data_IF_269728696225
#
_entry.id   IF_269728696225
#
_cell.length_a   1.000
_cell.length_b   1.000
_cell.length_c   1.000
_cell.angle_alpha   90.00
_cell.angle_beta   90.00
_cell.angle_gamma   90.00
#
_symmetry.space_group_name_H-M   'P 1'
#
loop_
_entity.id
_entity.type
_entity.pdbx_description
1 polymer ?
#
# COMPACT_ATOMS: atom_id res chain seq x y z
N UNK A 1 -19.65 -0.15 3.49
CA UNK A 1 -20.52 -0.51 4.99
C UNK A 1 -19.80 -0.45 5.50
N UNK A 2 -18.75 -2.16 5.36
CA UNK A 2 -18.82 -3.19 6.63
C UNK A 2 -17.28 -2.29 6.89
N UNK A 3 -16.36 -1.58 6.36
CA UNK A 3 -14.90 -0.84 6.17
C UNK A 3 -15.43 0.10 7.35
N UNK A 4 -16.90 0.86 7.08
CA UNK A 4 -17.01 1.90 7.81
C UNK A 4 -17.48 1.56 9.30
N UNK A 5 -17.88 0.32 9.61
CA UNK A 5 -18.62 -0.06 10.62
C UNK A 5 -16.97 -0.39 11.49
N UNK A 6 -16.23 -0.67 10.93
CA UNK A 6 -14.98 -1.54 11.31
C UNK A 6 -14.14 -0.70 11.85
N UNK A 7 -14.02 0.60 11.24
CA UNK A 7 -13.46 1.86 11.82
C UNK A 7 -14.34 2.43 12.93
N UNK A 8 -15.08 2.53 12.79
CA UNK A 8 -16.21 3.28 13.64
C UNK A 8 -15.76 2.45 15.33
N UNK A 9 -15.87 0.76 15.01
CA UNK A 9 -15.98 -0.38 16.14
C UNK A 9 -14.63 -0.03 16.65
N UNK A 10 -12.81 0.39 16.12
CA UNK A 10 -11.84 0.45 16.52
C UNK A 10 -11.80 1.99 17.43
N UNK A 11 -12.65 3.51 16.58
CA UNK A 11 -12.45 4.27 17.43
C UNK A 11 -13.71 4.35 18.79
N UNK A 12 -14.87 3.90 18.57
CA UNK A 12 -15.60 3.82 19.74
C UNK A 12 -15.07 2.94 20.89
N UNK A 13 -14.17 1.90 20.47
CA UNK A 13 -13.95 0.61 21.75
C UNK A 13 -12.53 0.25 21.50
N UNK A 14 -11.90 1.50 21.54
CA UNK A 14 -10.68 1.23 21.84
C UNK A 14 -9.67 0.15 22.13
N UNK A 15 -10.51 -0.08 23.52
CA UNK A 15 -10.02 -1.39 24.24
C UNK A 15 -10.06 -3.02 23.73
N UNK A 16 -11.33 -3.08 22.92
CA UNK A 16 -11.77 -4.15 22.37
C UNK A 16 -11.25 -4.08 21.25
N UNK A 17 -11.17 -3.30 20.43
CA UNK A 17 -10.64 -4.01 19.10
C UNK A 17 -9.85 -3.93 19.11
N UNK A 18 -8.44 -5.14 18.78
CA UNK A 18 -6.91 -5.44 18.49
C UNK A 18 -6.56 -5.16 17.49
N UNK A 19 -7.08 -5.54 16.21
CA UNK A 19 -6.99 -5.39 14.92
C UNK A 19 -8.24 -5.24 13.87
N UNK A 20 -7.97 -4.33 13.04
CA UNK A 20 -9.33 -3.49 12.09
C UNK A 20 -8.49 -4.15 11.05
N UNK A 21 -9.03 -4.54 10.25
CA UNK A 21 -9.54 -5.06 8.53
C UNK A 21 -10.71 -4.26 7.89
N UNK A 22 -9.71 -3.02 7.27
CA UNK A 22 -10.28 -2.49 6.09
C UNK A 22 -10.19 -2.97 4.40
N UNK A 23 -10.94 -3.11 3.91
CA UNK A 23 -11.23 -3.62 2.76
C UNK A 23 -11.76 -2.41 1.57
N UNK A 24 -11.46 -2.53 0.74
CA UNK A 24 -12.05 -1.74 -0.66
C UNK A 24 -13.14 -0.09 0.22
N UNK A 25 -12.68 0.31 1.03
CA UNK A 25 -13.48 1.83 1.84
C UNK A 25 -12.64 2.77 1.66
N UNK A 26 -13.34 3.59 2.31
CA UNK A 26 -12.99 5.31 2.52
C UNK A 26 -13.12 5.50 3.59
N UNK A 27 -12.23 6.71 3.77
CA UNK A 27 -13.19 7.61 5.31
C UNK A 27 -14.58 8.58 4.91
N UNK A 28 -15.12 8.58 3.41
CA UNK A 28 -15.99 8.99 3.58
C UNK A 28 -16.65 8.46 2.03
N UNK A 29 -17.81 9.09 1.35
CA UNK A 29 -18.13 8.67 0.05
C UNK A 29 -17.34 9.78 -0.58
N UNK A 30 -16.65 9.40 -1.78
CA UNK A 30 -16.18 10.76 -2.78
C UNK A 30 -17.17 10.98 -3.36
N UNK A 31 -17.31 12.39 -3.77
CA UNK A 31 -18.31 12.84 -4.33
C UNK A 31 -18.98 12.58 -6.03
N UNK A 32 -18.49 11.43 -6.53
CA UNK A 32 -18.11 10.73 -7.25
C UNK A 32 -19.24 9.30 -7.02
N UNK A 33 -19.22 8.83 -5.63
CA UNK A 33 -19.72 8.22 -5.12
C UNK A 33 -21.12 8.59 -4.50
N UNK A 34 -21.41 9.55 -3.96
CA UNK A 34 -22.10 10.21 -3.29
C UNK A 34 -23.63 10.21 -4.83
N UNK A 35 -23.08 10.99 -6.15
CA UNK A 35 -23.85 10.68 -7.36
C UNK A 35 -24.16 10.11 -7.63
N UNK A 36 -23.66 8.57 -7.52
CA UNK A 36 -24.96 7.43 -8.17
C UNK A 36 -25.62 7.11 -6.91
N UNK A 37 -25.19 7.01 -5.73
CA UNK A 37 -26.27 6.69 -4.30
C UNK A 37 -27.39 8.21 -4.64
N UNK A 38 -27.29 9.30 -4.95
CA UNK A 38 -28.32 10.28 -5.23
C UNK A 38 -29.02 9.84 -6.40
N UNK A 39 -28.62 9.66 -7.44
CA UNK A 39 -29.86 8.72 -8.64
C UNK A 39 -29.99 7.77 -8.37
N UNK A 40 -29.43 6.33 -7.39
CA UNK A 40 -30.13 5.16 -6.60
C UNK A 40 -31.51 6.07 -5.65
N UNK A 41 -31.08 6.51 -5.04
CA UNK A 41 -32.43 7.25 -4.34
C UNK A 41 -33.50 7.86 -5.11
N UNK A 42 -33.37 8.64 -5.86
CA UNK A 42 -34.23 9.46 -6.98
C UNK A 42 -35.37 8.41 -7.76
N UNK A 43 -34.38 7.61 -8.82
CA UNK A 43 -35.34 6.20 -9.45
C UNK A 43 -36.06 5.58 -8.57
N UNK A 44 -35.47 5.37 -7.29
CA UNK A 44 -36.46 4.62 -5.99
C UNK A 44 -37.98 5.71 -5.81
N UNK A 45 -37.35 6.79 -4.83
CA UNK A 45 -38.54 7.48 -4.76
C UNK A 45 -39.26 8.22 -6.07
N UNK A 46 -38.63 8.42 -7.20
CA UNK A 46 -40.19 8.90 -8.23
C UNK A 46 -40.01 7.69 -8.79
N UNK A 47 -40.57 6.44 -8.55
CA UNK A 47 -41.38 5.02 -9.07
C UNK A 47 -42.84 5.63 -8.50
N UNK A 48 -43.78 5.29 -9.34
CA UNK A 48 -45.43 5.64 -9.16
C UNK A 48 -45.64 5.22 -7.58
N UNK A 49 -45.56 3.62 -8.00
CA UNK A 49 -45.42 3.29 -6.60
C UNK A 49 -44.77 3.07 -5.11
N UNK A 50 -43.95 4.12 -5.15
CA UNK A 50 -43.10 4.14 -3.86
C UNK A 50 -44.11 4.80 -2.92
N UNK A 51 -45.26 5.95 -3.06
CA UNK A 51 -45.87 6.01 -2.54
C UNK A 51 -45.18 6.85 -1.11
N UNK A 52 -44.67 7.71 -1.16
CA UNK A 52 -43.98 8.13 0.03
C UNK A 52 -43.06 7.00 1.10
N UNK A 53 -43.06 5.84 0.66
CA UNK A 53 -42.23 4.68 1.62
C UNK A 53 -43.44 4.05 2.04
N UNK A 54 -44.76 4.16 1.93
CA UNK A 54 -45.66 3.76 2.50
C UNK A 54 -46.75 2.70 1.69
N UNK A 55 -45.99 1.98 0.94
CA UNK A 55 -46.11 0.80 -0.20
C UNK A 55 -46.81 -0.18 0.24
N UNK A 56 -46.31 -0.95 1.66
CA UNK A 56 -46.94 -2.49 2.14
C UNK A 56 -47.76 -2.92 1.35
N UNK A 57 -48.89 -2.27 1.58
CA UNK A 57 -50.69 -2.67 1.71
C UNK A 57 -50.69 -2.81 -0.23
N UNK A 58 -49.96 -2.33 -1.17
CA UNK A 58 -50.24 -2.35 -2.50
C UNK A 58 -49.28 -2.52 -3.39
N UNK A 59 -48.90 -1.85 -4.66
CA UNK A 59 -47.82 -2.43 -5.40
C UNK A 59 -46.57 -1.44 -4.89
N UNK A 60 -45.27 -2.43 -4.52
CA UNK A 60 -43.96 -2.28 -4.45
C UNK A 60 -43.44 -1.23 -5.86
N UNK A 61 -42.85 -0.49 -5.02
CA UNK A 61 -41.52 0.23 -6.13
C UNK A 61 -40.30 -0.33 -6.48
N UNK A 62 -41.07 -1.44 -7.74
CA UNK A 62 -40.14 -2.41 -8.50
C UNK A 62 -38.99 -2.17 -9.16
N UNK A 63 -39.47 -1.26 -10.00
CA UNK A 63 -38.98 -0.54 -11.40
C UNK A 63 -37.77 0.57 -10.78
N UNK A 64 -37.99 0.97 -10.09
CA UNK A 64 -37.17 2.17 -8.91
C UNK A 64 -35.74 1.26 -8.43
N UNK A 65 -35.95 0.36 -7.42
CA UNK A 65 -35.48 -0.59 -6.93
C UNK A 65 -34.43 -1.31 -7.78
N UNK A 66 -35.10 -2.07 -9.02
CA UNK A 66 -34.34 -2.97 -9.75
C UNK A 66 -33.82 -1.78 -10.97
N UNK A 67 -33.50 -0.07 -10.99
CA UNK A 67 -32.83 0.26 -11.54
C UNK A 67 -31.43 0.73 -10.57
N UNK A 68 -32.18 1.28 -9.67
CA UNK A 68 -30.84 1.58 -8.68
C UNK A 68 -29.93 0.58 -8.26
N UNK A 69 -30.26 -0.53 -8.38
CA UNK A 69 -29.44 -2.41 -8.12
C UNK A 69 -28.37 -2.26 -9.58
N UNK A 70 -29.28 -1.81 -11.09
CA UNK A 70 -28.69 -2.08 -11.92
C UNK A 70 -27.68 -0.84 -12.42
N UNK A 71 -27.74 0.23 -11.34
CA UNK A 71 -26.90 1.50 -11.55
C UNK A 71 -25.48 1.05 -10.33
N UNK A 72 -25.98 0.22 -9.36
CA UNK A 72 -25.01 -0.53 -8.49
C UNK A 72 -24.15 -0.97 -9.08
N UNK A 73 -24.58 -2.39 -9.99
CA UNK A 73 -23.56 -3.40 -10.70
C UNK A 73 -22.66 -2.38 -11.50
N UNK A 74 -22.91 -1.49 -12.09
CA UNK A 74 -21.85 -0.72 -12.87
C UNK A 74 -21.07 -0.11 -12.54
N UNK A 75 -21.23 -0.26 -11.11
CA UNK A 75 -19.71 0.36 -10.10
C UNK A 75 -19.20 -0.87 -9.21
N UNK A 76 -19.71 -1.86 -9.18
CA UNK A 76 -18.92 -2.89 -8.72
C UNK A 76 -17.81 -3.53 -9.68
N UNK A 77 -17.79 -3.21 -10.96
CA UNK A 77 -17.31 -4.33 -11.96
C UNK A 77 -16.02 -2.72 -12.43
N UNK A 78 -14.85 -2.71 -12.41
CA UNK A 78 -13.87 -2.42 -13.26
C UNK A 78 -14.96 -1.81 -15.13
N UNK A 79 -14.57 -0.96 -15.69
CA UNK A 79 -14.30 -1.16 -16.93
C UNK A 79 -13.79 -2.11 -18.07
N UNK A 80 -12.11 -2.91 -17.52
CA UNK A 80 -11.52 -3.98 -17.94
C UNK A 80 -12.80 -4.92 -17.41
N UNK A 81 -13.03 -5.32 -16.25
CA UNK A 81 -13.69 -6.29 -16.37
C UNK A 81 -15.36 -6.53 -16.91
N UNK A 82 -15.45 -5.23 -16.89
CA UNK A 82 -17.09 -5.28 -18.28
C UNK A 82 -16.96 -5.30 -19.49
N UNK A 83 -15.84 -5.00 -20.25
CA UNK A 83 -15.42 -4.91 -21.33
C UNK A 83 -14.75 -6.31 -21.84
N UNK A 84 -14.32 -7.35 -20.48
CA UNK A 84 -14.14 -8.72 -20.92
C UNK A 84 -15.08 -9.59 -20.58
N UNK A 85 -16.05 -9.42 -19.79
CA UNK A 85 -16.93 -10.09 -19.23
C UNK A 85 -18.45 -10.02 -20.33
N UNK A 86 -18.66 -8.63 -20.90
CA UNK A 86 -19.75 -8.62 -21.84
C UNK A 86 -18.60 -8.49 -23.77
N UNK A 87 -18.02 -8.41 -23.66
CA UNK A 87 -17.51 -8.09 -25.10
C UNK A 87 -18.95 -8.15 -26.08
N UNK A 88 -19.01 -6.92 -27.15
CA UNK A 88 -20.06 -7.27 -28.33
C UNK A 88 -19.66 -8.64 -29.00
N UNK A 89 -20.32 -10.01 -28.07
CA UNK A 89 -20.21 -10.93 -29.14
C UNK A 89 -20.75 -10.66 -30.47
N UNK A 90 -20.25 -10.81 -31.51
CA UNK A 90 -20.73 -11.32 -32.76
C UNK A 90 -21.39 -12.50 -32.75
N UNK A 91 -21.44 -13.70 -31.52
CA UNK A 91 -21.80 -15.15 -31.40
C UNK A 91 -22.85 -14.78 -31.20
N UNK A 92 -24.00 -15.48 -31.59
CA UNK A 92 -25.21 -16.17 -31.58
C UNK A 92 -25.61 -16.84 -31.22
N UNK A 93 -24.89 -17.13 -29.87
CA UNK A 93 -25.24 -18.49 -28.90
C UNK A 93 -25.80 -17.59 -27.58
N UNK A 94 -25.61 -16.49 -27.08
CA UNK A 94 -26.05 -15.46 -26.07
C UNK A 94 -27.34 -15.07 -25.83
N UNK A 95 -28.23 -15.47 -27.11
CA UNK A 95 -29.87 -14.81 -27.15
C UNK A 95 -30.97 -15.50 -26.56
N UNK A 96 -30.42 -16.66 -25.85
CA UNK A 96 -31.57 -17.14 -25.12
C UNK A 96 -31.97 -17.26 -23.49
N UNK A 97 -31.73 -15.98 -22.78
CA UNK A 97 -32.48 -15.61 -21.90
C UNK A 97 -33.73 -14.49 -22.15
N UNK A 98 -34.54 -15.09 -21.93
CA UNK A 98 -36.17 -13.74 -22.69
C UNK A 98 -36.57 -13.74 -21.37
N UNK A 99 -35.99 -12.15 -21.25
CA UNK A 99 -36.35 -11.49 -20.56
C UNK A 99 -37.63 -10.27 -20.73
N UNK A 100 -38.42 -10.35 -20.15
CA UNK A 100 -40.39 -10.03 -21.10
C UNK A 100 -40.09 -8.50 -21.18
N UNK A 101 -39.18 -7.85 -21.40
CA UNK A 101 -39.14 -6.21 -22.08
C UNK A 101 -37.94 -5.86 -22.94
N UNK A 102 -38.93 -6.04 -23.92
CA UNK A 102 -38.03 -5.69 -25.37
C UNK A 102 -39.07 -4.29 -25.57
N UNK A 103 -37.81 -3.18 -25.58
CA UNK A 103 -38.45 -1.78 -26.38
C UNK A 103 -37.94 -1.95 -27.35
N UNK A 104 -38.24 -1.01 -28.55
CA UNK A 104 -37.99 -0.65 -29.83
C UNK A 104 -36.69 -0.35 -29.93
N UNK A 105 -36.10 0.31 -28.81
CA UNK A 105 -34.64 0.81 -28.37
C UNK A 105 -33.83 -0.51 -28.13
N UNK A 106 -34.17 -1.38 -27.89
CA UNK A 106 -32.83 -2.61 -26.97
C UNK A 106 -32.27 -2.89 -28.50
N UNK A 107 -30.80 -2.84 -27.68
CA UNK A 107 -29.73 -3.42 -28.51
C UNK A 107 -29.64 -5.09 -28.53
N UNK A 108 -30.08 -5.77 -27.55
CA UNK A 108 -29.95 -7.12 -27.67
C UNK A 108 -28.50 -7.69 -26.62
N UNK A 109 -27.98 -6.80 -25.71
CA UNK A 109 -26.49 -6.41 -25.71
C UNK A 109 -26.42 -7.80 -24.47
N UNK A 110 -25.71 -8.55 -24.10
CA UNK A 110 -25.27 -8.99 -22.86
C UNK A 110 -25.38 -8.57 -21.51
N UNK A 111 -24.83 -7.50 -21.91
CA UNK A 111 -24.75 -6.19 -20.83
C UNK A 111 -26.43 -6.24 -20.33
N UNK A 112 -27.27 -5.55 -21.06
CA UNK A 112 -28.92 -5.56 -20.89
C UNK A 112 -29.39 -6.86 -20.24
N UNK A 113 -29.43 -8.06 -21.10
CA UNK A 113 -29.91 -8.97 -20.11
C UNK A 113 -29.34 -9.08 -18.49
N UNK A 114 -27.71 -9.03 -18.43
CA UNK A 114 -27.22 -9.03 -17.54
C UNK A 114 -27.62 -8.29 -16.50
N UNK A 115 -27.70 -6.86 -16.67
CA UNK A 115 -28.27 -5.60 -15.82
C UNK A 115 -29.98 -6.15 -15.65
N UNK A 116 -30.73 -6.51 -16.48
CA UNK A 116 -31.97 -6.70 -15.98
C UNK A 116 -32.26 -7.48 -15.02
N UNK A 117 -31.28 -8.77 -15.58
CA UNK A 117 -31.67 -10.16 -14.30
C UNK A 117 -31.11 -9.83 -12.94
N UNK A 118 -30.05 -9.10 -13.12
CA UNK A 118 -29.89 -8.46 -11.61
C UNK A 118 -30.71 -7.76 -10.97
N UNK A 119 -31.14 -6.80 -11.65
CA UNK A 119 -32.38 -5.81 -11.28
C UNK A 119 -33.72 -6.57 -10.28
N UNK A 120 -33.69 -7.81 -11.56
CA UNK A 120 -34.85 -8.35 -11.34
C UNK A 120 -34.80 -9.20 -9.72
N UNK A 121 -33.89 -9.46 -10.22
CA UNK A 121 -33.48 -10.71 -8.52
C UNK A 121 -33.22 -9.95 -7.73
N UNK A 122 -33.39 -8.41 -7.54
CA UNK A 122 -32.91 -8.00 -6.54
C UNK A 122 -34.35 -7.72 -5.67
N UNK A 123 -35.20 -7.51 -6.68
CA UNK A 123 -36.41 -7.12 -5.85
C UNK A 123 -36.92 -8.11 -5.21
N UNK A 124 -37.26 -9.17 -5.62
CA UNK A 124 -37.39 -10.44 -4.96
C UNK A 124 -37.38 -10.47 -3.37
N UNK A 125 -35.95 -10.00 -3.10
CA UNK A 125 -34.84 -10.30 -1.90
C UNK A 125 -34.83 -9.11 -1.11
N UNK A 126 -35.08 -8.18 -1.61
CA UNK A 126 -34.67 -6.67 -0.51
C UNK A 126 -36.03 -5.68 -1.20
N UNK A 127 -36.01 -5.07 -0.12
CA UNK A 127 -36.87 -3.77 0.44
C UNK A 127 -36.25 -2.58 0.01
N UNK A 128 -37.23 -1.31 -0.62
CA UNK A 128 -36.64 -0.19 -0.99
C UNK A 128 -36.69 0.57 -0.08
N UNK A 129 -37.75 0.34 1.06
CA UNK A 129 -37.05 1.85 2.37
C UNK A 129 -35.86 0.97 3.18
N UNK A 130 -35.69 0.03 3.10
CA UNK A 130 -34.52 -0.75 3.42
C UNK A 130 -33.22 -0.20 3.01
N UNK A 131 -33.40 0.06 1.64
CA UNK A 131 -32.23 0.34 0.56
C UNK A 131 -32.09 1.91 0.72
N UNK A 132 -32.75 2.33 1.02
CA UNK A 132 -33.00 3.94 1.65
C UNK A 132 -32.40 4.08 2.77
N UNK A 133 -32.72 3.69 3.83
CA UNK A 133 -32.19 3.74 4.82
C UNK A 133 -30.42 3.25 5.00
N UNK A 134 -30.30 2.42 4.23
CA UNK A 134 -28.91 1.91 4.23
C UNK A 134 -27.82 2.78 3.33
N UNK A 135 -28.66 3.21 2.07
CA UNK A 135 -27.98 4.05 1.47
C UNK A 135 -27.18 5.46 2.36
N UNK A 136 -28.99 5.92 2.86
CA UNK A 136 -28.59 7.42 3.70
C UNK A 136 -27.46 7.37 5.12
N UNK A 137 -27.68 5.96 5.82
CA UNK A 137 -27.03 5.27 6.82
C UNK A 137 -25.03 5.84 6.53
N UNK A 138 -24.51 5.05 4.66
CA UNK A 138 -23.85 5.23 4.15
C UNK A 138 -22.97 6.43 3.84
N UNK A 139 -24.02 7.46 3.08
CA UNK A 139 -24.02 8.48 2.32
C UNK A 139 -23.71 9.40 3.61
N UNK A 140 -24.22 9.65 4.58
CA UNK A 140 -24.03 10.34 6.13
C UNK A 140 -22.54 10.31 6.58
N UNK A 141 -21.93 8.79 6.51
CA UNK A 141 -20.87 8.94 7.26
C UNK A 141 -19.90 9.60 6.23
N UNK A 142 -18.82 10.17 7.23
CA UNK A 142 -17.93 10.94 7.21
C UNK A 142 -17.00 11.29 8.39
N UNK A 143 -15.61 11.12 8.41
CA UNK A 143 -15.03 10.80 9.42
C UNK A 143 -14.39 12.17 9.68
N UNK A 144 -14.08 12.74 8.39
CA UNK A 144 -13.74 14.41 8.86
C UNK A 144 -14.28 15.47 9.30
N UNK A 145 -15.91 15.44 8.86
CA UNK A 145 -16.72 16.39 9.45
C UNK A 145 -16.94 16.15 11.12
N UNK A 146 -17.26 14.73 11.14
CA UNK A 146 -17.58 14.41 12.57
C UNK A 146 -16.14 14.75 13.79
N UNK A 147 -15.31 14.37 13.37
CA UNK A 147 -13.81 14.69 14.02
C UNK A 147 -12.61 16.12 13.99
N UNK A 148 -13.55 16.29 12.89
CA UNK A 148 -12.93 17.85 12.18
C UNK A 148 -11.48 17.03 11.43
N UNK A 149 -10.92 16.21 11.63
CA UNK A 149 -9.88 15.79 10.63
C UNK A 149 -9.52 14.31 11.18
N UNK A 150 -9.25 13.42 10.26
CA UNK A 150 -9.18 11.95 9.68
C UNK A 150 -8.09 11.50 11.34
N UNK A 151 -7.03 12.84 11.15
CA UNK A 151 -6.05 12.15 12.30
C UNK A 151 -6.96 12.29 13.51
N UNK A 152 -7.70 13.16 13.98
CA UNK A 152 -8.30 13.38 15.10
C UNK A 152 -9.36 12.18 15.97
N UNK A 153 -9.82 11.53 14.78
CA UNK A 153 -10.58 10.44 14.10
C UNK A 153 -9.87 9.10 14.60
N UNK A 154 -9.00 9.17 14.75
CA UNK A 154 -8.21 8.15 14.93
C UNK A 154 -7.12 8.34 16.04
N UNK A 155 -6.99 9.18 16.89
CA UNK A 155 -6.09 9.82 17.71
C UNK A 155 -5.99 8.69 19.35
N UNK A 156 -7.65 8.11 19.21
CA UNK A 156 -7.73 7.36 20.63
C UNK A 156 -7.45 5.44 20.22
N UNK A 157 -7.74 5.21 18.86
CA UNK A 157 -7.26 3.93 17.82
C UNK A 157 -6.05 3.43 19.02
N UNK A 158 -6.74 2.34 19.23
CA UNK A 158 -5.22 1.16 19.62
C UNK A 158 -4.93 0.02 18.81
N UNK A 159 -5.99 -0.35 17.88
CA UNK A 159 -6.20 -1.06 16.90
C UNK A 159 -4.89 -1.12 16.04
N UNK A 160 -4.76 -2.29 15.68
CA UNK A 160 -3.26 -2.64 14.39
C UNK A 160 -4.64 -2.48 13.39
N UNK A 161 -4.15 -2.02 11.89
CA UNK A 161 -4.71 -1.81 10.83
C UNK A 161 -3.98 -2.30 9.95
N UNK A 162 -4.93 -3.37 8.86
CA UNK A 162 -4.70 -3.38 7.50
C UNK A 162 -5.77 -3.23 6.70
N UNK A 163 -5.35 -2.37 6.25
CA UNK A 163 -6.11 -1.20 4.86
C UNK A 163 -5.57 -1.90 3.69
N UNK A 164 -6.64 -2.79 2.70
CA UNK A 164 -5.97 -2.77 1.35
C UNK A 164 -7.63 -2.28 0.52
N UNK A 165 -6.39 -1.92 -0.57
CA UNK A 165 -7.11 -1.30 -1.56
C UNK A 165 -7.33 -2.46 -2.64
N UNK A 166 -8.33 -2.26 -3.70
CA UNK A 166 -8.01 -3.06 -5.04
C UNK A 166 -7.57 -1.81 -6.18
N UNK A 167 -6.69 -2.06 -6.98
CA UNK A 167 -6.05 -0.95 -8.34
C UNK A 167 -7.42 -0.39 -9.31
N UNK A 168 -8.12 -1.43 -9.54
CA UNK A 168 -9.36 -0.79 -10.52
C UNK A 168 -10.49 -0.21 -9.89
N UNK A 169 -10.46 -0.12 -8.56
CA UNK A 169 -12.15 0.12 -7.60
C UNK A 169 -12.35 1.56 -7.86
N UNK A 170 -13.24 1.72 -8.46
CA UNK A 170 -13.70 3.21 -9.23
C UNK A 170 -14.36 3.63 -7.92
N UNK A 171 -15.47 3.24 -7.19
CA UNK A 171 -16.38 3.13 -6.40
C UNK A 171 -15.32 3.69 -4.83
N UNK A 172 -14.63 2.93 -4.54
CA UNK A 172 -13.83 3.77 -3.11
C UNK A 172 -12.01 3.75 -4.06
N UNK A 173 -11.89 4.54 -4.76
CA UNK A 173 -10.94 4.52 -5.17
C UNK A 173 -9.66 4.02 -4.38
N UNK A 174 -8.38 3.58 -4.93
CA UNK A 174 -7.46 3.36 -3.79
C UNK A 174 -6.34 4.67 -3.24
N UNK A 175 -7.06 5.93 -3.90
CA UNK A 175 -6.52 7.25 -3.52
C UNK A 175 -7.42 7.77 -1.75
N UNK A 176 -8.44 7.26 -1.96
CA UNK A 176 -9.48 6.96 -0.77
C UNK A 176 -9.16 6.52 0.39
N UNK A 177 -8.77 5.51 -0.12
CA UNK A 177 -7.45 4.12 0.94
C UNK A 177 -6.59 4.90 1.74
N UNK A 178 -5.98 5.72 0.75
CA UNK A 178 -4.49 5.74 1.11
C UNK A 178 -4.23 7.35 1.99
N UNK A 179 -5.76 7.99 2.41
CA UNK A 179 -5.98 8.95 3.13
C UNK A 179 -6.46 8.58 4.67
N UNK A 180 -6.77 7.13 4.27
CA UNK A 180 -7.28 6.42 5.78
C UNK A 180 -5.76 6.08 6.14
N UNK A 181 -4.67 5.15 5.63
CA UNK A 181 -3.44 5.07 6.06
C UNK A 181 -2.41 5.69 6.46
N UNK A 182 -2.70 7.42 5.69
CA UNK A 182 -1.81 8.21 5.85
C UNK A 182 -2.19 9.11 7.16
N UNK A 183 -3.70 9.51 7.60
CA UNK A 183 -4.29 9.71 8.97
C UNK A 183 -3.84 8.89 10.12
N UNK A 184 -3.75 7.60 9.97
CA UNK A 184 -3.42 6.41 11.14
C UNK A 184 -1.96 6.95 11.04
N UNK A 185 -0.99 6.71 10.66
CA UNK A 185 0.40 7.05 10.49
C UNK A 185 0.62 8.52 11.08
N UNK A 186 0.05 9.70 10.90
CA UNK A 186 0.43 10.52 11.38
C UNK A 186 -0.86 10.89 12.59
N UNK A 187 -1.26 10.11 12.98
CA UNK A 187 -1.83 9.69 14.39
C UNK A 187 -0.77 8.87 15.07
N UNK A 188 0.44 8.33 15.18
CA UNK A 188 0.93 7.34 15.48
C UNK A 188 0.63 5.86 15.71
N UNK A 189 -0.10 5.14 14.57
CA UNK A 189 -1.00 3.94 14.47
C UNK A 189 0.13 3.27 13.84
N UNK A 190 -0.26 1.76 14.00
CA UNK A 190 0.57 1.04 13.20
C UNK A 190 -0.49 0.02 12.42
N UNK A 191 -0.05 0.59 11.22
CA UNK A 191 -1.09 0.48 10.01
C UNK A 191 0.10 -0.42 9.11
N UNK A 192 -0.80 -1.86 8.39
CA UNK A 192 -0.40 -2.13 6.82
C UNK A 192 -0.78 -1.84 5.88
N UNK A 193 -0.59 -1.61 4.87
CA UNK A 193 -1.67 -1.16 3.62
C UNK A 193 -0.97 -1.59 2.26
N UNK A 194 -2.01 -2.68 1.71
CA UNK A 194 -1.93 -3.08 0.62
C UNK A 194 -2.80 -2.24 -0.66
N UNK A 195 -2.26 -2.74 -1.87
CA UNK A 195 -2.89 -2.43 -2.69
C UNK A 195 -2.91 -4.15 -3.82
N UNK A 196 -4.25 -4.71 -4.00
CA UNK A 196 -4.35 -5.27 -4.93
C UNK A 196 -4.57 -5.64 -6.49
N UNK A 197 -3.51 -5.90 -7.24
CA UNK A 197 -4.24 -5.68 -8.24
C UNK A 197 -5.27 -6.57 -9.18
N UNK A 198 -6.24 -5.77 -9.53
CA UNK A 198 -7.33 -6.75 -9.83
C UNK A 198 -7.89 -6.30 -11.03
N UNK A 199 -8.58 -7.08 -11.58
CA UNK A 199 -9.66 -6.19 -12.74
C UNK A 199 -10.92 -6.13 -12.32
N UNK A 200 -11.88 -6.94 -11.61
CA UNK A 200 -12.90 -6.99 -11.38
C UNK A 200 -13.30 -6.08 -10.10
N UNK A 201 -12.72 -4.60 -10.19
CA UNK A 201 -13.33 -3.38 -9.94
C UNK A 201 -13.54 -3.64 -8.18
N UNK A 202 -14.49 -3.11 -7.64
CA UNK A 202 -14.91 -3.51 -6.47
C UNK A 202 -15.34 -5.11 -5.92
N UNK A 203 -15.89 -5.56 -6.83
CA UNK A 203 -16.27 -7.21 -6.52
C UNK A 203 -14.76 -7.93 -6.30
N UNK A 204 -13.52 -7.17 -6.69
CA UNK A 204 -12.40 -7.97 -6.57
C UNK A 204 -12.41 -8.80 -5.58
N UNK A 205 -12.60 -8.40 -4.35
CA UNK A 205 -12.32 -8.60 -3.00
C UNK A 205 -13.19 -10.13 -2.75
N UNK A 206 -14.24 -10.20 -3.63
CA UNK A 206 -15.01 -11.75 -3.93
C UNK A 206 -14.79 -12.53 -4.49
N UNK A 207 -14.25 -11.84 -5.45
CA UNK A 207 -13.79 -13.01 -6.80
C UNK A 207 -12.02 -13.42 -6.58
N UNK A 208 -11.02 -12.55 -6.35
CA UNK A 208 -10.01 -12.75 -6.18
C UNK A 208 -9.22 -13.40 -4.85
N UNK A 209 -10.07 -14.25 -4.13
CA UNK A 209 -9.80 -14.16 -2.70
C UNK A 209 -8.23 -14.60 -2.61
N UNK A 210 -7.58 -15.32 -3.05
CA UNK A 210 -6.45 -15.99 -2.76
C UNK A 210 -5.42 -14.94 -1.76
N UNK A 211 -5.15 -14.07 -2.67
CA UNK A 211 -3.74 -13.21 -2.37
C UNK A 211 -4.75 -12.12 -0.82
N UNK A 212 -5.63 -11.87 -0.74
CA UNK A 212 -6.51 -11.09 -0.08
C UNK A 212 -6.56 -12.16 1.43
N UNK A 213 -6.69 -13.70 1.17
CA UNK A 213 -6.80 -14.40 1.97
C UNK A 213 -5.91 -14.61 2.87
N UNK A 214 -4.37 -14.78 1.80
CA UNK A 214 -3.08 -14.60 2.48
C UNK A 214 -2.68 -13.18 3.58
N UNK A 215 -2.97 -12.37 2.68
CA UNK A 215 -2.88 -11.11 3.62
C UNK A 215 -3.31 -11.27 4.64
N UNK A 216 -5.10 -11.30 5.08
CA UNK A 216 -5.88 -11.38 5.56
C UNK A 216 -5.32 -12.78 7.35
N UNK A 217 -5.04 -13.62 6.83
CA UNK A 217 -4.63 -14.79 7.84
C UNK A 217 -3.17 -14.34 8.40
N UNK A 218 -2.20 -14.31 7.69
CA UNK A 218 -1.13 -13.59 8.03
C UNK A 218 -1.19 -12.15 8.85
N UNK A 219 -1.69 -11.41 8.61
CA UNK A 219 -2.23 -10.14 9.56
C UNK A 219 -2.37 -10.83 11.00
N UNK A 220 -4.12 -11.86 11.04
CA UNK A 220 -4.20 -12.44 11.85
C UNK A 220 -3.64 -13.27 13.00
N UNK A 221 -2.94 -13.34 12.08
CA UNK A 221 -1.60 -14.64 12.72
C UNK A 221 -0.36 -14.10 12.99
N UNK A 222 0.21 -13.21 12.87
CA UNK A 222 0.86 -12.25 13.06
C UNK A 222 0.68 -12.27 14.90
N UNK A 223 2.22 -12.27 15.39
CA UNK A 223 2.14 -12.48 17.10
C UNK A 223 2.16 -11.26 17.61
N UNK A 224 1.30 -10.96 18.13
CA UNK A 224 1.05 -9.89 19.25
C UNK A 224 2.51 -9.77 20.27
N UNK A 225 3.29 -8.36 20.03
CA UNK A 225 4.58 -9.04 20.56
C UNK A 225 4.74 -9.66 21.84
N UNK A 226 5.61 -10.06 21.51
CA UNK A 226 6.12 -11.40 22.18
C UNK A 226 6.42 -10.51 24.10
N UNK A 227 5.50 -11.31 24.64
CA UNK A 227 6.35 -11.19 26.33
C UNK A 227 7.35 -12.33 26.55
N UNK A 228 8.57 -11.16 26.81
CA UNK A 228 9.61 -12.08 27.04
C UNK A 228 10.49 -13.54 27.11
N UNK A 229 9.60 -14.65 26.88
CA UNK A 229 9.81 -15.75 26.78
C UNK A 229 10.11 -16.88 25.95
N UNK A 230 9.85 -16.73 25.02
CA UNK A 230 9.94 -17.35 23.76
C UNK A 230 11.40 -17.28 22.82
N UNK A 231 12.27 -18.13 23.27
CA UNK A 231 13.51 -18.54 22.34
C UNK A 231 13.76 -19.32 21.57
N UNK A 232 12.78 -18.71 20.07
CA UNK A 232 12.99 -19.13 18.50
C UNK A 232 14.18 -19.09 18.06
N UNK A 233 14.51 -20.14 17.50
CA UNK A 233 15.46 -19.67 16.49
C UNK A 233 15.60 -18.74 15.47
N UNK A 234 16.77 -17.98 15.79
CA UNK A 234 17.32 -16.73 14.65
C UNK A 234 16.88 -16.98 13.21
N UNK A 235 15.91 -17.23 12.40
CA UNK A 235 16.12 -16.88 11.44
C UNK A 235 17.92 -16.38 10.98
N UNK A 236 17.99 -17.48 9.51
CA UNK A 236 19.94 -16.76 9.10
C UNK A 236 19.85 -15.65 8.47
N UNK A 237 19.90 -14.51 8.87
CA UNK A 237 20.43 -13.36 7.87
C UNK A 237 21.48 -13.58 7.16
N UNK A 238 21.28 -12.90 6.06
CA UNK A 238 22.11 -12.96 4.62
C UNK A 238 23.49 -12.20 5.22
N UNK A 239 23.25 -11.10 5.47
CA UNK A 239 24.12 -10.16 5.91
C UNK A 239 24.19 -9.41 7.43
N UNK A 240 24.41 -10.36 7.88
CA UNK A 240 24.70 -9.85 9.97
C UNK A 240 25.52 -9.10 9.69
N UNK A 241 26.78 -8.68 9.33
CA UNK A 241 27.29 -7.44 9.62
C UNK A 241 26.83 -6.13 9.31
N UNK A 242 26.46 -6.20 8.09
CA UNK A 242 25.57 -5.01 7.44
C UNK A 242 24.66 -4.55 8.83
N UNK A 243 23.50 -5.43 8.88
CA UNK A 243 22.35 -5.00 9.87
C UNK A 243 23.17 -5.18 11.85
N UNK A 244 23.85 -5.54 12.32
CA UNK A 244 24.85 -5.12 13.43
C UNK A 244 25.34 -4.07 13.44
N UNK A 245 26.09 -3.37 12.13
CA UNK A 245 26.49 -2.36 11.52
C UNK A 245 25.51 -0.76 12.04
N UNK A 246 24.43 -1.28 11.19
CA UNK A 246 23.16 -0.62 11.19
C UNK A 246 21.99 -0.57 12.68
N UNK A 247 22.23 -1.53 13.00
CA UNK A 247 21.58 -1.54 14.43
C UNK A 247 22.75 -0.87 15.22
N UNK A 248 23.86 -1.00 15.47
CA UNK A 248 24.88 -0.11 16.06
C UNK A 248 24.26 1.50 16.15
N UNK A 249 23.97 2.11 15.17
CA UNK A 249 23.80 3.16 14.65
C UNK A 249 22.37 4.17 15.16
N UNK A 250 21.59 3.05 15.06
CA UNK A 250 20.05 3.47 15.33
C UNK A 250 20.12 2.94 17.19
N UNK A 251 19.66 3.99 17.91
CA UNK A 251 19.11 4.48 19.14
C UNK A 251 17.96 3.35 19.68
N UNK A 252 17.84 2.50 20.59
CA UNK A 252 16.81 2.02 21.36
C UNK A 252 15.67 3.03 21.79
N UNK A 253 14.22 2.11 21.56
CA UNK A 253 13.16 2.62 21.09
C UNK A 253 12.90 4.14 20.67
N UNK A 254 13.46 3.96 19.96
CA UNK A 254 13.28 5.39 18.78
C UNK A 254 12.33 4.47 17.07
N UNK A 255 12.28 5.53 16.32
CA UNK A 255 11.11 5.17 15.34
C UNK A 255 12.20 5.05 14.12
N UNK A 256 12.05 4.31 13.49
CA UNK A 256 12.97 3.46 11.88
C UNK A 256 11.53 3.58 11.21
N UNK A 257 11.84 4.31 9.75
CA UNK A 257 11.53 3.96 8.55
C UNK A 257 12.40 3.61 7.43
N UNK A 258 12.08 2.13 6.99
CA UNK A 258 12.67 1.31 6.28
C UNK A 258 12.26 2.02 4.33
N UNK A 259 12.99 2.69 3.48
CA UNK A 259 12.33 2.81 2.28
C UNK A 259 13.26 1.47 1.06
N UNK A 260 12.30 0.62 0.64
CA UNK A 260 12.63 -0.63 -0.06
C UNK A 260 13.02 -1.33 0.62
N UNK A 261 11.95 -1.78 1.97
CA UNK A 261 13.10 -3.01 2.99
C UNK A 261 12.50 -4.36 2.78
N UNK A 262 12.29 -4.63 1.67
CA UNK A 262 12.35 -5.88 1.03
C UNK A 262 11.22 -7.16 2.15
N UNK A 263 11.78 -8.19 2.38
CA UNK A 263 11.38 -8.75 3.21
C UNK A 263 11.36 -8.48 4.65
N UNK A 264 11.63 -7.43 4.87
CA UNK A 264 11.74 -6.63 6.20
C UNK A 264 12.74 -7.58 7.50
N UNK A 265 13.74 -8.09 7.23
CA UNK A 265 14.20 -8.59 7.77
C UNK A 265 15.48 -7.98 9.03
N UNK A 266 15.68 -6.67 8.12
CA UNK A 266 16.72 -5.57 8.90
C UNK A 266 15.40 -4.59 9.68
N UNK A 267 14.07 -4.71 9.66
CA UNK A 267 13.55 -4.03 10.66
C UNK A 267 12.94 -5.08 11.54
N UNK A 268 12.69 -6.41 11.04
CA UNK A 268 12.55 -7.15 12.30
C UNK A 268 14.06 -7.59 12.93
N UNK A 269 15.09 -7.35 12.40
CA UNK A 269 16.07 -7.36 13.71
C UNK A 269 16.36 -6.17 14.23
N UNK A 270 16.19 -5.01 13.93
CA UNK A 270 16.00 -3.47 14.48
C UNK A 270 14.88 -4.15 15.70
N UNK A 271 14.01 -4.14 15.48
CA UNK A 271 12.65 -4.38 16.59
C UNK A 271 12.75 -5.43 17.92
N UNK A 272 13.50 -6.22 17.11
CA UNK A 272 13.81 -7.37 18.23
C UNK A 272 15.20 -6.74 19.11
N UNK A 273 16.17 -6.30 18.58
CA UNK A 273 17.14 -6.10 18.85
C UNK A 273 17.63 -5.06 19.90
N UNK A 274 16.48 -3.98 19.80
CA UNK A 274 16.83 -2.52 20.03
C UNK A 274 15.47 -2.19 20.56
N UNK A 275 14.09 -2.70 20.54
CA UNK A 275 12.53 -2.12 21.15
C UNK A 275 12.49 -0.92 20.06
N UNK A 276 12.59 -1.10 18.94
CA UNK A 276 12.51 0.26 17.70
C UNK A 276 10.55 0.20 17.39
N UNK A 277 10.26 1.31 17.32
CA UNK A 277 9.15 1.32 16.54
C UNK A 277 9.48 1.13 14.70
N UNK A 278 8.92 0.38 13.93
CA UNK A 278 9.46 0.03 12.45
C UNK A 278 8.40 0.11 11.64
N UNK A 279 8.67 0.80 10.94
CA UNK A 279 7.74 0.86 8.99
C UNK A 279 8.43 0.47 8.18
N UNK A 280 8.13 -0.64 6.88
CA UNK A 280 8.64 -0.63 6.28
C UNK A 280 7.81 0.01 4.75
N UNK A 281 8.57 0.42 3.40
CA UNK A 281 8.06 0.49 2.61
C UNK A 281 8.37 0.07 1.43
N UNK A 282 7.81 -0.86 0.84
CA UNK A 282 8.20 -1.88 -0.18
C UNK A 282 6.85 -2.05 -1.65
N UNK A 283 7.72 -1.90 -2.87
CA UNK A 283 6.55 -2.44 -3.71
C UNK A 283 6.33 -3.88 -4.46
N UNK A 284 6.83 -5.09 -3.80
CA UNK A 284 6.90 -6.05 -4.54
C UNK A 284 6.22 -6.92 -3.26
N UNK A 285 4.83 -7.31 -3.77
CA UNK A 285 3.61 -7.89 -2.83
C UNK A 285 4.27 -9.16 -2.34
N UNK A 286 5.05 -10.01 -3.11
CA UNK A 286 6.01 -11.29 -2.49
C UNK A 286 6.31 -10.61 -1.19
N UNK A 287 7.21 -9.76 -1.37
CA UNK A 287 7.99 -9.65 0.12
C UNK A 287 7.49 -8.99 0.97
N UNK A 288 6.36 -7.95 0.71
CA UNK A 288 5.15 -7.51 1.68
C UNK A 288 4.77 -8.87 2.86
N UNK A 289 4.49 -10.01 1.88
CA UNK A 289 3.79 -10.88 2.66
C UNK A 289 4.93 -11.39 3.71
N UNK A 290 6.28 -11.28 3.24
CA UNK A 290 7.18 -12.05 3.99
C UNK A 290 7.39 -10.67 5.41
N UNK A 291 6.70 -9.91 5.15
CA UNK A 291 7.17 -8.45 6.10
C UNK A 291 6.21 -9.05 6.95
N UNK A 292 4.75 -9.33 6.36
CA UNK A 292 3.66 -9.55 7.61
C UNK A 292 3.78 -10.89 8.27
N UNK A 293 4.55 -11.83 7.45
CA UNK A 293 5.35 -13.19 8.64
C UNK A 293 6.45 -13.00 9.30
N UNK A 294 7.15 -11.70 9.67
CA UNK A 294 7.89 -11.13 10.38
C UNK A 294 7.60 -10.06 11.28
N UNK A 295 6.11 -9.79 11.32
CA UNK A 295 5.29 -9.15 11.66
C UNK A 295 5.73 -7.77 12.11
N UNK A 296 6.45 -6.97 10.47
CA UNK A 296 6.57 -5.90 10.21
C UNK A 296 5.68 -5.18 9.93
N UNK A 297 5.31 -4.24 10.05
CA UNK A 297 4.32 -2.75 9.44
C UNK A 297 4.70 -2.56 8.05
N UNK A 298 4.00 -2.80 7.19
CA UNK A 298 4.45 -2.32 6.16
C UNK A 298 3.58 -1.56 4.76
N UNK A 299 3.87 -0.18 4.11
CA UNK A 299 3.16 0.22 3.27
C UNK A 299 3.48 -0.32 2.01
N UNK A 300 2.63 -1.17 0.85
CA UNK A 300 3.17 -0.94 -0.28
C UNK A 300 2.89 0.36 -1.48
N UNK A 301 4.17 0.71 -1.66
CA UNK A 301 4.15 1.58 -2.29
C UNK A 301 5.61 1.58 -3.71
N UNK A 302 5.13 2.18 -4.66
CA UNK A 302 6.26 2.93 -5.49
C UNK A 302 6.91 4.43 -5.38
N UNK A 303 8.02 4.04 -4.61
CA UNK A 303 8.90 5.07 -4.37
C UNK A 303 8.93 6.12 -5.17
N UNK A 304 8.83 5.91 -6.64
CA UNK A 304 9.37 6.59 -7.61
C UNK A 304 8.07 7.61 -8.05
N UNK A 305 6.77 6.96 -7.83
CA UNK A 305 5.49 7.45 -8.53
C UNK A 305 4.74 8.35 -7.20
N UNK A 306 4.77 7.49 -5.84
CA UNK A 306 3.73 8.61 -5.10
C UNK A 306 4.76 9.11 -3.83
N UNK A 307 6.13 8.51 -3.81
CA UNK A 307 7.25 8.94 -2.54
C UNK A 307 6.79 8.99 -1.57
N UNK A 308 6.85 9.83 -0.51
CA UNK A 308 6.64 10.06 1.17
C UNK A 308 6.14 11.39 1.64
N UNK A 309 5.74 12.22 0.87
CA UNK A 309 5.26 13.47 1.17
C UNK A 309 4.11 13.51 2.15
N UNK A 310 3.29 12.46 2.02
CA UNK A 310 2.62 12.38 3.18
C UNK A 310 2.48 12.57 4.58
N UNK A 311 3.68 11.70 4.88
CA UNK A 311 4.48 11.60 6.08
C UNK A 311 4.77 13.56 6.54
N UNK A 312 4.19 13.22 7.76
CA UNK A 312 4.59 14.27 8.15
C UNK A 312 6.29 14.76 8.98
N UNK A 313 6.38 15.88 8.82
CA UNK A 313 7.76 16.59 9.42
C UNK A 313 8.50 15.47 10.44
N UNK A 314 9.46 15.43 10.59
CA UNK A 314 9.94 14.86 11.54
C UNK A 314 9.21 13.78 12.36
N UNK A 315 8.69 12.73 11.88
CA UNK A 315 7.82 11.52 12.48
C UNK A 315 8.51 10.55 12.85
N UNK A 316 10.42 10.49 12.61
CA UNK A 316 10.70 9.39 12.64
C UNK A 316 12.08 9.74 12.86
N UNK A 317 13.02 8.74 13.93
CA UNK A 317 14.15 9.53 14.22
C UNK A 317 15.26 9.16 13.68
N UNK A 318 15.05 8.22 12.16
CA UNK A 318 16.23 7.56 11.84
C UNK A 318 15.14 7.10 9.88
N UNK A 319 15.47 7.13 9.08
CA UNK A 319 14.88 7.01 7.94
C UNK A 319 16.50 5.83 7.14
N UNK A 320 16.00 4.74 6.68
CA UNK A 320 16.90 3.92 6.37
C UNK A 320 16.23 3.81 4.46
N UNK A 321 17.54 3.47 4.30
CA UNK A 321 17.34 3.30 2.29
C UNK A 321 18.78 2.43 2.07
N UNK A 322 18.56 1.27 2.47
CA UNK A 322 19.53 -0.07 2.39
C UNK A 322 19.40 -0.37 0.90
N UNK A 323 20.23 -0.53 0.37
CA UNK A 323 20.51 -1.12 -1.20
C UNK A 323 19.84 -0.66 -2.16
N UNK A 324 18.80 0.12 -1.90
CA UNK A 324 17.82 0.63 -2.88
C UNK A 324 17.78 2.02 -3.54
N UNK A 325 18.84 3.05 -3.23
CA UNK A 325 19.07 4.41 -3.84
C UNK A 325 19.29 4.00 -5.31
N UNK A 326 20.24 3.51 -5.56
CA UNK A 326 20.38 3.08 -6.66
C UNK A 326 19.55 3.10 -7.83
N UNK A 327 18.52 2.13 -6.81
CA UNK A 327 17.04 1.71 -7.88
C UNK A 327 16.20 3.25 -8.44
N UNK A 328 16.62 4.16 -7.31
CA UNK A 328 15.58 5.34 -7.58
C UNK A 328 15.99 6.35 -8.87
N UNK A 329 14.66 6.97 -9.10
CA UNK A 329 14.69 7.72 -10.60
C UNK A 329 15.46 9.33 -10.20
N UNK A 330 15.07 9.67 -9.02
CA UNK A 330 15.20 10.94 -7.97
C UNK A 330 15.67 10.92 -7.28
N UNK A 331 17.85 10.09 -6.72
CA UNK A 331 17.83 9.82 -5.36
C UNK A 331 18.26 11.50 -4.87
N UNK A 332 17.96 12.45 -5.42
CA UNK A 332 18.18 13.68 -4.73
C UNK A 332 17.18 14.27 -3.89
N UNK A 333 15.93 14.25 -4.78
CA UNK A 333 14.56 14.17 -4.34
C UNK A 333 14.14 13.15 -2.96
N UNK A 334 14.54 12.35 -3.37
CA UNK A 334 14.50 11.44 -2.19
C UNK A 334 14.91 11.70 -0.32
N UNK A 335 16.34 11.55 -1.28
CA UNK A 335 17.01 12.11 0.02
C UNK A 335 16.58 13.21 0.94
N UNK A 336 16.11 14.52 0.08
CA UNK A 336 15.97 15.55 0.79
C UNK A 336 14.09 15.05 1.69
N UNK A 337 13.45 14.11 0.94
CA UNK A 337 12.14 14.51 1.83
C UNK A 337 12.72 12.53 2.92
N UNK A 338 14.05 12.21 3.27
CA UNK A 338 13.91 11.22 3.84
C UNK A 338 14.44 12.10 5.27
N UNK A 339 14.91 13.53 4.58
CA UNK A 339 15.75 14.07 5.48
C UNK A 339 14.58 15.26 6.57
N UNK A 340 13.63 15.22 5.44
CA UNK A 340 12.07 16.05 6.05
C UNK A 340 11.37 14.98 6.97
N UNK A 341 11.33 13.62 6.95
CA UNK A 341 10.80 12.88 7.32
C UNK A 341 11.06 12.21 8.81
N UNK A 342 12.31 12.16 8.86
CA UNK A 342 13.52 11.74 9.88
C UNK A 342 14.88 12.56 10.33
N UNK A 343 14.86 12.89 11.23
CA UNK A 343 16.04 13.14 12.17
C UNK A 343 17.51 13.02 11.45
N UNK A 344 17.50 11.92 10.89
CA UNK A 344 18.88 11.19 10.29
C UNK A 344 18.35 10.01 9.24
N UNK A 345 19.20 10.57 8.25
CA UNK A 345 19.02 8.98 7.20
C UNK A 345 20.22 7.74 7.44
N UNK A 346 20.20 6.64 6.93
CA UNK A 346 21.04 5.82 6.93
C UNK A 346 21.06 5.48 5.81
N UNK A 347 21.83 5.35 4.81
CA UNK A 347 22.32 5.01 3.57
C UNK A 347 23.38 3.92 3.06
N UNK A 348 22.82 2.89 2.31
CA UNK A 348 23.51 2.17 1.87
C UNK A 348 23.48 1.87 0.26
N UNK A 349 24.95 1.61 -0.48
CA UNK A 349 25.04 1.32 -1.65
C UNK A 349 26.51 0.63 -2.22
N UNK A 350 26.20 -0.12 -3.07
CA UNK A 350 27.66 -0.81 -3.44
C UNK A 350 28.18 0.44 -4.08
N UNK A 351 29.65 0.55 -3.84
CA UNK A 351 30.33 1.51 -4.56
C UNK A 351 31.41 0.59 -5.67
N UNK A 352 30.30 1.44 -7.01
CA UNK A 352 30.61 1.18 -8.69
C UNK A 352 32.48 1.60 -8.88
N UNK A 353 32.74 2.32 -7.87
CA UNK A 353 34.12 2.78 -8.07
C UNK A 353 35.46 1.58 -7.08
N UNK A 354 35.02 0.48 -7.06
CA UNK A 354 35.88 -0.66 -6.58
C UNK A 354 36.78 -0.94 -7.42
N UNK A 355 38.11 -1.39 -6.99
CA UNK A 355 38.95 -1.49 -7.94
C UNK A 355 38.86 -3.31 -8.58
N UNK A 356 38.29 -3.89 -8.50
CA UNK A 356 37.39 -4.98 -9.23
C UNK A 356 36.59 -4.61 -10.82
N UNK A 357 35.80 -3.56 -10.06
CA UNK A 357 34.98 -3.37 -10.74
C UNK A 357 35.87 -2.78 -11.91
N UNK A 358 36.40 -1.36 -11.81
CA UNK A 358 37.36 -0.41 -12.86
C UNK A 358 38.27 -1.72 -13.24
N UNK A 359 39.04 -2.60 -13.15
CA UNK A 359 39.67 -3.49 -13.76
C UNK A 359 39.35 -4.94 -14.57
N UNK A 360 38.05 -4.88 -14.53
CA UNK A 360 36.78 -5.67 -14.97
C UNK A 360 36.51 -4.56 -16.25
N UNK A 361 36.25 -3.67 -16.37
CA UNK A 361 35.76 -2.77 -17.20
C UNK A 361 37.04 -2.26 -18.46
N UNK A 362 38.03 -2.25 -17.60
CA UNK A 362 39.05 -1.84 -18.15
C UNK A 362 40.13 -2.91 -19.26
N UNK A 363 39.91 -4.11 -18.46
CA UNK A 363 40.86 -5.28 -19.16
C UNK A 363 39.31 -6.24 -20.35
N UNK A 364 38.22 -5.75 -19.72
CA UNK A 364 37.54 -6.79 -20.45
C UNK A 364 36.42 -5.74 -21.97
N UNK A 365 36.11 -4.46 -21.42
CA UNK A 365 35.31 -3.68 -21.48
C UNK A 365 33.90 -3.90 -21.70
N UNK A 366 33.50 -4.44 -20.70
CA UNK A 366 31.75 -4.82 -20.80
C UNK A 366 32.10 -4.41 -19.25
N UNK A 367 30.34 -4.52 -18.74
CA UNK A 367 29.98 -3.89 -18.00
C UNK A 367 30.50 -5.10 -16.74
N UNK A 368 30.56 -4.38 -15.60
CA UNK A 368 31.25 -5.58 -14.67
C UNK A 368 29.74 -6.31 -13.93
N UNK A 369 30.66 -7.60 -13.92
CA UNK A 369 29.53 -8.22 -12.94
C UNK A 369 30.05 -8.61 -11.47
N UNK A 370 29.29 -8.27 -10.26
CA UNK A 370 30.11 -8.71 -8.87
C UNK A 370 28.99 -9.01 -8.23
N UNK A 371 29.18 -9.70 -7.10
CA UNK A 371 28.29 -9.95 -5.62
C UNK A 371 27.42 -8.82 -5.65
N UNK A 372 27.77 -7.40 -5.61
CA UNK A 372 26.57 -6.83 -5.19
C UNK A 372 26.15 -6.04 -6.60
N UNK A 373 26.67 -6.17 -7.78
CA UNK A 373 26.00 -6.24 -8.74
C UNK A 373 25.74 -6.91 -10.09
N UNK A 374 25.03 -8.02 -9.70
CA UNK A 374 24.72 -9.25 -9.93
C UNK A 374 24.05 -9.09 -11.44
N UNK A 375 23.59 -8.29 -11.90
CA UNK A 375 22.96 -8.04 -13.12
C UNK A 375 23.46 -7.90 -14.11
N UNK A 376 22.87 -8.14 -15.30
CA UNK A 376 23.14 -7.48 -16.71
C UNK A 376 23.18 -6.04 -17.01
N UNK A 377 23.42 -5.52 -18.13
CA UNK A 377 23.33 -4.07 -17.98
C UNK A 377 21.82 -3.68 -18.58
N UNK A 378 21.03 -5.21 -19.42
CA UNK A 378 19.57 -4.90 -20.02
C UNK A 378 18.74 -5.03 -19.02
N UNK A 379 18.74 -6.03 -17.83
CA UNK A 379 17.70 -6.60 -16.75
C UNK A 379 18.61 -6.09 -15.53
N UNK A 380 18.91 -4.77 -15.14
CA UNK A 380 19.79 -4.67 -14.21
C UNK A 380 18.36 -3.57 -13.22
N UNK A 381 17.76 -3.44 -11.93
CA UNK A 381 17.14 -2.71 -11.80
C UNK A 381 18.14 -1.32 -11.20
N UNK A 382 19.21 -0.99 -10.87
CA UNK A 382 20.16 -0.33 -10.82
C UNK A 382 20.06 0.42 -11.72
N UNK A 383 19.52 2.09 -11.86
CA UNK A 383 19.97 2.95 -12.81
C UNK A 383 20.57 3.87 -12.46
N UNK A 384 21.02 3.92 -11.05
CA UNK A 384 22.28 4.77 -10.77
C UNK A 384 23.23 4.48 -10.34
N UNK A 385 24.44 4.80 -10.97
CA UNK A 385 25.63 4.19 -9.94
C UNK A 385 26.63 4.84 -10.13
N UNK A 386 26.92 5.06 -8.25
CA UNK A 386 27.63 6.09 -7.96
C UNK A 386 28.41 5.52 -7.05
N UNK A 387 29.59 6.14 -6.85
CA UNK A 387 30.84 5.91 -6.01
C UNK A 387 31.03 6.73 -4.68
N UNK A 388 32.07 6.35 -4.03
CA UNK A 388 31.59 6.89 -2.62
C UNK A 388 32.45 8.47 -2.96
N UNK A 389 33.35 8.80 -3.67
CA UNK A 389 32.86 10.34 -4.26
C UNK A 389 32.06 11.16 -4.79
N UNK A 390 31.36 10.45 -5.26
CA UNK A 390 29.85 10.97 -5.74
C UNK A 390 29.14 10.82 -4.90
N UNK A 391 28.91 10.07 -4.07
CA UNK A 391 28.21 10.04 -2.74
C UNK A 391 28.61 11.46 -1.47
N UNK A 392 29.90 11.72 -1.61
CA UNK A 392 30.59 13.17 -1.02
C UNK A 392 30.11 14.68 -1.75
N UNK A 393 29.86 14.33 -2.98
CA UNK A 393 30.36 15.35 -3.60
C UNK A 393 28.65 15.75 -3.88
N UNK A 394 27.84 14.89 -3.72
CA UNK A 394 26.22 15.09 -3.79
C UNK A 394 25.77 15.66 -2.27
N UNK A 395 26.18 15.36 -1.00
CA UNK A 395 26.41 15.90 0.53
C UNK A 395 26.29 16.87 0.57
N UNK A 396 27.99 17.16 0.14
CA UNK A 396 28.48 18.68 -0.11
C UNK A 396 27.37 19.73 -0.75
N UNK A 397 27.26 19.84 -2.14
CA UNK A 397 26.24 20.10 -2.95
C UNK A 397 25.04 20.55 -2.45
N UNK A 398 24.10 19.35 -1.18
CA UNK A 398 22.87 19.64 -1.05
C UNK A 398 22.83 20.13 0.30
N UNK A 399 23.97 20.10 0.81
CA UNK A 399 24.58 21.08 2.01
C UNK A 399 23.36 20.17 3.32
N UNK A 400 24.05 18.47 3.12
CA UNK A 400 24.14 17.43 4.09
C UNK A 400 25.32 17.16 4.73
N UNK A 401 25.27 16.67 6.12
CA UNK A 401 26.54 16.34 6.99
C UNK A 401 26.16 14.94 7.00
N UNK A 402 27.72 14.39 6.57
CA UNK A 402 28.09 12.91 6.93
C UNK A 402 28.33 13.03 8.28
N UNK A 403 27.66 11.78 9.44
CA UNK A 403 27.68 11.99 10.46
C UNK A 403 28.85 11.17 10.49
N UNK A 404 28.90 9.83 10.05
CA UNK A 404 29.51 8.64 10.70
C UNK A 404 29.08 8.07 8.78
N UNK A 405 30.24 7.35 8.53
CA UNK A 405 30.85 6.53 7.36
C UNK A 405 31.39 4.86 7.75
N UNK A 406 31.41 4.15 6.79
CA UNK A 406 31.85 2.93 6.85
C UNK A 406 31.84 2.02 5.81
N UNK A 407 32.97 1.52 5.46
CA UNK A 407 33.25 0.98 4.50
C UNK A 407 33.58 -0.54 4.61
N UNK A 408 32.71 -1.44 4.50
CA UNK A 408 32.16 -2.62 4.45
C UNK A 408 33.15 -3.23 3.05
N UNK A 409 34.20 -4.45 3.94
CA UNK A 409 35.16 -5.09 3.13
C UNK A 409 35.19 -6.51 2.90
N UNK A 410 35.23 -7.71 1.96
CA UNK A 410 35.29 -8.82 2.63
C UNK A 410 36.53 -9.20 2.41
N UNK A 411 37.34 -8.35 0.84
CA UNK A 411 38.84 -8.76 0.70
C UNK A 411 39.68 -7.90 1.52
N UNK A 412 40.77 -8.88 1.92
CA UNK A 412 42.02 -8.37 2.61
C UNK A 412 42.63 -6.95 1.91
N UNK A 413 42.73 -6.67 0.42
CA UNK A 413 43.35 -5.90 -0.39
C UNK A 413 42.25 -4.78 -0.33
N UNK A 414 40.55 -4.81 -0.23
CA UNK A 414 40.00 -3.84 0.45
C UNK A 414 39.96 -3.14 1.37
N UNK A 415 40.49 -3.85 2.61
CA UNK A 415 40.54 -3.97 3.66
C UNK A 415 41.92 -2.82 3.71
N UNK A 416 42.42 -3.33 3.63
CA UNK A 416 43.93 -2.40 3.59
C UNK A 416 44.19 -0.99 2.70
N UNK A 417 43.07 -1.05 1.13
CA UNK A 417 43.19 0.23 0.61
C UNK A 417 42.13 1.40 1.31
N UNK A 418 41.33 1.05 2.15
CA UNK A 418 39.84 1.74 3.10
C UNK A 418 41.18 2.68 4.12
N UNK A 419 41.77 1.45 4.37
CA UNK A 419 42.37 1.86 6.54
C UNK A 419 43.64 3.07 5.73
N UNK A 420 44.16 2.88 4.78
CA UNK A 420 44.96 3.71 4.22
C UNK A 420 44.53 5.22 3.25
N UNK A 421 43.38 5.61 3.27
CA UNK A 421 42.39 6.51 3.00
C UNK A 421 41.83 6.40 1.64
N UNK A 422 41.90 5.35 0.77
CA UNK A 422 41.59 4.94 -0.72
C UNK A 422 40.20 4.39 -1.06
N UNK A 423 39.09 5.38 -0.15
CA UNK A 423 38.32 4.44 0.40
C UNK A 423 37.15 4.34 -1.11
N UNK A 424 37.46 5.25 -2.03
CA UNK A 424 36.93 4.86 -3.45
C UNK A 424 37.09 4.13 -4.13
N UNK A 425 38.72 3.74 -4.44
CA UNK A 425 39.09 2.57 -4.61
C UNK A 425 38.77 1.23 -4.09
N UNK A 426 38.88 1.23 -2.93
CA UNK A 426 39.38 0.30 -1.88
C UNK A 426 37.59 -0.36 -1.06
N UNK A 427 36.50 0.70 -1.16
CA UNK A 427 35.76 0.05 -0.49
C UNK A 427 34.51 -0.82 -1.53
N UNK A 428 33.99 -1.82 -0.98
CA UNK A 428 33.01 -2.76 -1.63
C UNK A 428 31.63 -2.11 -1.23
N UNK A 429 31.38 -2.10 -0.38
CA UNK A 429 30.06 -1.74 0.17
C UNK A 429 30.09 -0.46 0.92
N UNK A 430 29.26 0.55 0.90
CA UNK A 430 29.02 1.79 2.16
C UNK A 430 27.62 1.73 2.76
N UNK A 431 28.21 2.47 3.82
CA UNK A 431 26.89 2.62 4.98
C UNK A 431 27.34 4.00 5.43
N UNK A 432 26.52 4.97 5.08
CA UNK A 432 27.07 6.15 5.76
C UNK A 432 25.16 6.79 6.74
N UNK A 433 25.84 7.57 7.40
CA UNK A 433 24.84 8.16 7.97
C UNK A 433 24.79 9.98 8.21
N UNK A 434 23.70 10.29 7.80
CA UNK A 434 23.55 11.37 7.04
C UNK A 434 22.24 12.39 7.69
N UNK A 435 22.33 13.66 8.12
CA UNK A 435 21.67 14.70 8.44
C UNK A 435 21.64 15.94 7.56
N UNK A 436 20.67 16.93 8.13
CA UNK A 436 20.62 18.30 7.83
C UNK A 436 21.66 19.05 8.80
N UNK A 437 22.72 20.03 7.27
CA UNK A 437 23.66 20.69 8.59
C UNK A 437 23.03 21.79 9.66
#
# INVERSE_FOLDING_TARGET
>A
MGGFQAMKWAIYYPDLVRRCIVIASSPRFSSQALGFEIVARDVITQDPNFNGGDYYESAHPDVGLSNARKLAHITYLSAVGMEQKFKRAQDQESRNHAVTYSTPFDLDLPLESYLRYQGAKFVDRFDANSYLHIAHATDSFDLETEYGSLENAFKGVKAEFLNVNLSTDWLFPPHESRRITSALLNAGKTVTSLELDTQFGHDGFLIEVGDLGKAVGRFLDSKIIPTATDTQVMPVFHDTEDFDYIGSLVKENSKVLDLGCGNGELLDFLNKKKHVEVLGIERNFKSIMDCLENDVPVIQRDLDESGISDFKDGSFDYAIINRTIQEIRDPVALLNELLRVAKRAIVTFPNFGHWTTRGSLMLHGRMPKSKELPYEWYDTPNIRLLTVKDFHTLCDKEGLKIETISYQNEHKLSKFLTAIGFANFGAEHVIAMISKK
#
